data_IF_618937357133
#
_entry.id   IF_618937357133
#
_cell.length_a   1.000
_cell.length_b   1.000
_cell.length_c   1.000
_cell.angle_alpha   90.00
_cell.angle_beta   90.00
_cell.angle_gamma   90.00
#
_symmetry.space_group_name_H-M   'P 1'
#
loop_
_entity.id
_entity.type
_entity.pdbx_description
1 polymer ?
#
# COMPACT_ATOMS: atom_id res chain seq x y z
N UNK A 1 -42.59 24.93 -57.07
CA UNK A 1 -40.44 24.34 -57.00
C UNK A 1 -40.68 24.31 -55.38
N UNK A 2 -40.59 23.14 -55.01
CA UNK A 2 -40.19 22.32 -53.83
C UNK A 2 -39.12 22.55 -53.33
N UNK A 3 -38.48 23.06 -52.86
CA UNK A 3 -37.17 23.31 -51.63
C UNK A 3 -36.84 22.69 -50.40
N UNK A 4 -36.60 21.02 -50.99
CA UNK A 4 -36.47 20.41 -50.04
C UNK A 4 -34.68 21.06 -48.69
N UNK A 5 -35.30 21.23 -47.62
CA UNK A 5 -33.92 21.94 -46.79
C UNK A 5 -33.75 20.17 -45.91
N UNK A 6 -32.84 20.06 -46.46
CA UNK A 6 -32.17 18.46 -45.43
C UNK A 6 -31.61 19.17 -44.14
N UNK A 7 -32.41 18.72 -43.43
CA UNK A 7 -31.66 19.00 -42.17
C UNK A 7 -30.65 18.02 -41.46
N UNK A 8 -29.21 18.23 -41.78
CA UNK A 8 -27.96 17.19 -41.10
C UNK A 8 -28.56 17.23 -39.64
N UNK A 9 -29.11 16.15 -38.99
CA UNK A 9 -28.62 15.40 -37.82
C UNK A 9 -27.32 14.75 -37.39
N UNK A 10 -26.46 15.56 -36.73
CA UNK A 10 -25.46 15.59 -36.21
C UNK A 10 -25.31 14.54 -34.90
N UNK A 11 -25.17 13.33 -35.13
CA UNK A 11 -25.37 12.72 -33.63
C UNK A 11 -23.79 13.07 -32.91
N UNK A 12 -24.17 13.82 -31.44
CA UNK A 12 -22.90 14.27 -30.77
C UNK A 12 -22.72 13.11 -30.31
N UNK A 13 -21.42 12.29 -30.34
CA UNK A 13 -20.62 11.40 -29.86
C UNK A 13 -20.46 12.03 -28.89
N UNK A 14 -21.19 11.34 -27.76
CA UNK A 14 -20.58 11.10 -26.46
C UNK A 14 -20.09 10.45 -25.48
N UNK A 15 -18.72 10.73 -26.41
CA UNK A 15 -17.43 9.89 -25.46
C UNK A 15 -17.29 9.75 -24.03
N UNK A 16 -18.35 9.43 -23.13
CA UNK A 16 -18.13 9.35 -21.55
C UNK A 16 -17.03 8.97 -21.61
N UNK A 17 -15.94 9.78 -21.03
CA UNK A 17 -14.95 9.62 -20.07
C UNK A 17 -15.51 8.86 -19.36
N UNK A 18 -14.95 7.63 -18.80
CA UNK A 18 -15.21 7.10 -17.82
C UNK A 18 -13.79 7.22 -17.32
N UNK A 19 -13.73 7.92 -16.33
CA UNK A 19 -12.73 9.03 -15.43
C UNK A 19 -12.75 7.56 -14.22
N UNK A 20 -11.39 6.46 -14.61
CA UNK A 20 -11.65 5.73 -13.48
C UNK A 20 -11.88 6.74 -11.94
N UNK A 21 -12.86 6.47 -11.72
CA UNK A 21 -13.16 7.46 -10.13
C UNK A 21 -12.36 6.38 -9.41
N UNK A 22 -11.08 6.63 -8.73
CA UNK A 22 -10.53 6.29 -7.99
C UNK A 22 -11.46 6.60 -6.33
N UNK A 23 -12.34 5.60 -5.94
CA UNK A 23 -12.51 5.94 -4.81
C UNK A 23 -11.83 6.52 -3.66
N UNK A 24 -12.54 7.86 -3.26
CA UNK A 24 -11.68 7.93 -1.78
C UNK A 24 -11.28 6.80 -0.77
N UNK A 25 -11.95 5.98 -0.59
CA UNK A 25 -11.43 4.65 -0.05
C UNK A 25 -10.06 4.39 -0.54
N UNK A 26 -9.20 4.25 -1.92
CA UNK A 26 -8.09 3.93 -2.43
C UNK A 26 -7.11 4.97 -1.98
N UNK A 27 -7.38 6.34 -1.52
CA UNK A 27 -6.76 7.08 -1.76
C UNK A 27 -6.01 7.50 0.28
N UNK A 28 -6.42 6.42 0.73
CA UNK A 28 -5.98 6.96 1.99
C UNK A 28 -5.91 4.79 3.02
N UNK A 29 -5.01 4.60 1.63
CA UNK A 29 -4.88 3.00 1.82
C UNK A 29 -3.33 3.14 2.84
N UNK A 30 -3.55 2.13 3.63
CA UNK A 30 -2.19 1.56 4.59
C UNK A 30 -1.86 0.01 3.54
N UNK A 31 -0.86 -0.02 3.51
CA UNK A 31 -0.27 -1.16 3.00
C UNK A 31 0.94 -1.53 4.58
N UNK A 32 0.54 -2.85 4.76
CA UNK A 32 0.87 -3.49 5.69
C UNK A 32 1.86 -4.99 5.27
N UNK A 33 3.39 -4.56 4.73
CA UNK A 33 4.20 -5.80 4.44
C UNK A 33 5.19 -6.60 5.25
N UNK A 34 4.29 -7.51 5.36
CA UNK A 34 5.14 -8.76 6.46
C UNK A 34 5.78 -9.74 5.61
N UNK A 35 6.82 -9.88 6.58
CA UNK A 35 7.92 -11.04 5.88
C UNK A 35 7.42 -12.49 5.44
N UNK A 36 6.22 -12.80 6.71
CA UNK A 36 5.68 -14.06 6.64
C UNK A 36 4.36 -13.96 7.32
N UNK A 37 3.53 -14.94 7.13
CA UNK A 37 2.32 -15.39 8.10
C UNK A 37 2.07 -16.67 8.20
N UNK A 38 3.30 -17.32 8.57
CA UNK A 38 3.48 -18.60 8.89
C UNK A 38 3.70 -18.51 10.64
N UNK A 39 4.44 -17.50 10.68
CA UNK A 39 4.50 -16.81 12.74
C UNK A 39 3.36 -16.55 13.15
N UNK A 40 3.02 -17.32 13.91
CA UNK A 40 1.84 -16.93 14.69
C UNK A 40 1.66 -15.46 15.21
N UNK A 41 2.72 -14.83 15.95
CA UNK A 41 3.02 -13.42 16.39
C UNK A 41 2.67 -12.74 14.83
N UNK A 42 3.14 -12.99 13.39
CA UNK A 42 2.79 -11.53 12.81
C UNK A 42 1.34 -12.33 12.18
N UNK A 43 0.52 -13.28 12.56
CA UNK A 43 -0.64 -13.48 12.41
C UNK A 43 -1.51 -12.79 12.89
N UNK A 44 -1.00 -12.45 14.45
CA UNK A 44 -1.84 -11.74 15.60
C UNK A 44 -1.73 -10.49 14.97
N UNK A 45 -0.39 -9.99 14.58
CA UNK A 45 -0.43 -8.01 14.50
C UNK A 45 -0.87 -8.24 13.45
N UNK A 46 -1.51 -8.78 12.25
CA UNK A 46 -2.02 -8.86 10.96
C UNK A 46 -3.56 -8.69 11.49
N UNK A 47 -4.19 -9.47 12.52
CA UNK A 47 -5.71 -9.89 13.18
C UNK A 47 -5.37 -8.08 13.94
N UNK A 48 -5.02 -7.43 14.75
CA UNK A 48 -4.83 -6.97 15.67
C UNK A 48 -5.08 -5.02 14.63
N UNK A 49 -3.82 -5.23 13.21
CA UNK A 49 -3.91 -4.23 12.18
C UNK A 49 -5.59 -4.00 11.67
N UNK A 50 -5.89 -5.53 10.97
CA UNK A 50 -7.32 -5.58 10.29
C UNK A 50 -8.78 -4.88 11.49
N UNK A 51 -8.37 -5.35 12.78
CA UNK A 51 -9.41 -4.74 13.38
C UNK A 51 -9.70 -3.06 13.82
N UNK A 52 -8.39 -3.15 13.82
CA UNK A 52 -8.13 -1.16 13.77
C UNK A 52 -8.25 -0.35 12.90
N UNK A 53 -7.46 -0.86 11.76
CA UNK A 53 -8.17 0.00 10.34
C UNK A 53 -9.65 -0.49 10.22
N UNK A 54 -10.39 -1.39 10.23
CA UNK A 54 -11.68 -1.56 10.57
C UNK A 54 -12.63 -0.71 11.70
N UNK A 55 -12.01 -0.61 12.75
CA UNK A 55 -12.56 0.33 13.92
C UNK A 55 -12.45 2.15 13.55
N UNK A 56 -11.48 2.18 12.53
CA UNK A 56 -10.82 3.31 12.19
C UNK A 56 -11.58 4.02 11.05
N UNK A 57 -12.52 3.20 9.87
CA UNK A 57 -12.28 3.45 8.85
C UNK A 57 -11.66 3.58 7.91
N UNK A 58 -10.29 2.80 7.79
CA UNK A 58 -8.87 3.18 7.04
C UNK A 58 -8.70 1.53 6.01
N UNK A 59 -8.89 1.54 4.76
CA UNK A 59 -8.35 0.48 3.89
C UNK A 59 -6.84 0.07 4.42
N UNK A 60 -7.02 -1.40 4.52
CA UNK A 60 -5.88 -1.68 4.92
C UNK A 60 -5.74 -3.08 3.97
N UNK A 61 -3.98 -3.07 3.12
CA UNK A 61 -3.90 -3.92 2.36
C UNK A 61 -2.83 -4.71 2.90
N UNK A 62 -2.81 -5.78 2.88
CA UNK A 62 -1.83 -6.90 3.84
C UNK A 62 -1.18 -7.77 2.59
N UNK A 63 0.07 -7.62 2.71
CA UNK A 63 0.86 -7.87 1.67
C UNK A 63 1.94 -9.25 2.50
N UNK A 64 2.35 -10.52 1.87
CA UNK A 64 3.04 -11.64 2.41
C UNK A 64 3.95 -11.65 1.76
N UNK A 65 5.56 -11.99 1.86
CA UNK A 65 6.56 -11.65 1.67
C UNK A 65 6.72 -13.25 1.37
N UNK A 66 5.99 -14.10 2.26
CA UNK A 66 6.66 -15.88 2.52
C UNK A 66 7.65 -15.76 2.56
N UNK A 67 8.39 -15.10 3.64
CA UNK A 67 9.93 -15.14 3.82
C UNK A 67 10.70 -15.30 2.43
N UNK A 68 10.33 -14.71 1.03
CA UNK A 68 10.92 -14.27 0.18
C UNK A 68 11.19 -12.41 0.17
N UNK A 69 12.66 -11.98 -0.10
CA UNK A 69 13.12 -10.92 -0.07
C UNK A 69 12.88 -10.27 -1.36
N UNK A 70 12.80 -11.09 -2.35
CA UNK A 70 12.49 -10.03 -3.96
C UNK A 70 11.03 -10.27 -4.12
N UNK A 71 10.49 -11.01 -3.60
CA UNK A 71 9.16 -10.67 -3.60
C UNK A 71 8.38 -9.80 -2.73
N UNK A 72 9.29 -9.39 -1.26
CA UNK A 72 9.05 -8.52 -0.67
C UNK A 72 9.04 -6.98 -1.48
N UNK A 73 10.13 -7.34 -1.89
CA UNK A 73 10.54 -5.83 -2.80
C UNK A 73 9.75 -5.28 -3.94
N UNK A 74 9.58 -6.36 -4.74
CA UNK A 74 8.15 -6.08 -5.54
C UNK A 74 7.12 -5.50 -5.22
N UNK A 75 6.96 -6.31 -3.90
CA UNK A 75 5.12 -5.62 -3.05
C UNK A 75 5.73 -4.01 -3.04
N UNK A 76 6.72 -3.85 -2.01
CA UNK A 76 6.79 -2.39 -1.51
C UNK A 76 7.29 -1.27 -3.08
N UNK A 77 8.06 -2.35 -3.74
CA UNK A 77 7.99 -1.05 -5.07
C UNK A 77 6.53 -0.41 -5.54
N UNK A 78 6.00 -1.40 -5.43
CA UNK A 78 3.98 -0.85 -5.86
C UNK A 78 3.36 -0.44 -5.16
N UNK A 79 3.99 -0.38 -3.78
CA UNK A 79 3.18 0.24 -2.96
C UNK A 79 2.29 1.98 -2.61
N UNK A 80 3.14 2.19 -3.28
CA UNK A 80 2.89 3.76 -4.08
C UNK A 80 1.67 4.10 -4.64
N UNK A 81 1.98 3.67 -6.21
CA UNK A 81 1.43 3.47 -7.12
C UNK A 81 -0.08 2.36 -6.89
N UNK A 82 -0.06 1.81 -5.72
CA UNK A 82 -1.42 0.94 -5.67
C UNK A 82 -1.84 2.19 -4.69
N UNK A 83 -1.51 3.40 -4.04
CA UNK A 83 -2.46 4.36 -3.29
C UNK A 83 -1.74 4.01 -1.70
N UNK A 84 -0.88 3.81 -1.55
CA UNK A 84 -0.24 3.36 -0.18
C UNK A 84 -0.12 4.88 0.06
N UNK A 85 -0.70 5.31 1.45
CA UNK A 85 -0.38 6.64 1.91
C UNK A 85 1.02 6.37 3.77
N UNK A 86 0.52 5.19 4.11
CA UNK A 86 1.65 5.05 5.14
C UNK A 86 1.61 3.57 4.68
N UNK A 87 3.05 3.36 4.57
CA UNK A 87 4.14 1.43 4.52
C UNK A 87 4.29 1.30 5.91
N UNK A 88 4.03 0.10 6.70
CA UNK A 88 4.28 -0.90 7.32
C UNK A 88 4.78 -1.97 7.27
N UNK A 89 6.13 -1.53 7.63
CA UNK A 89 6.95 -2.73 6.96
C UNK A 89 7.83 -3.76 8.15
N UNK A 90 7.62 -4.69 7.87
CA UNK A 90 8.86 -5.92 8.97
C UNK A 90 9.51 -6.53 7.55
N UNK A 91 10.50 -5.99 7.55
CA UNK A 91 11.36 -6.71 6.78
C UNK A 91 11.73 -8.24 6.48
N UNK A 92 11.76 -8.96 5.62
CA UNK A 92 12.72 -10.32 5.30
C UNK A 92 13.50 -10.32 5.40
N UNK A 93 13.93 -8.94 4.76
CA UNK A 93 15.37 -8.64 4.97
C UNK A 93 16.34 -7.27 4.38
N UNK A 94 16.61 -6.61 5.68
CA UNK A 94 16.49 -5.26 6.56
C UNK A 94 17.24 -4.76 5.10
N UNK A 95 18.65 -5.16 4.60
CA UNK A 95 19.39 -4.15 3.57
C UNK A 95 18.69 -4.73 1.88
N UNK A 96 17.95 -5.71 1.89
CA UNK A 96 17.46 -6.20 0.13
C UNK A 96 16.18 -5.48 0.07
N UNK A 97 15.32 -4.76 1.32
CA UNK A 97 14.07 -3.99 1.45
C UNK A 97 14.58 -2.58 1.50
N UNK A 98 15.46 -2.20 1.51
CA UNK A 98 16.10 -0.67 1.52
C UNK A 98 15.86 0.44 0.33
N UNK A 99 16.57 -0.18 -0.64
CA UNK A 99 16.28 0.85 -1.96
C UNK A 99 14.53 0.79 -2.37
N UNK A 100 14.17 0.05 -2.15
CA UNK A 100 12.56 0.20 -2.13
C UNK A 100 11.45 0.93 -1.41
N UNK A 101 12.61 0.93 0.08
CA UNK A 101 11.80 1.64 1.29
C UNK A 101 12.15 3.19 0.92
N UNK A 102 13.38 3.64 0.69
CA UNK A 102 13.83 4.75 -0.38
C UNK A 102 12.91 5.24 -0.91
N UNK A 103 12.64 4.73 -2.04
CA UNK A 103 11.72 4.53 -3.10
C UNK A 103 10.53 5.22 -2.87
N UNK A 104 9.45 4.41 -1.75
CA UNK A 104 8.75 5.09 -1.24
C UNK A 104 8.36 6.37 -0.15
N UNK A 105 9.70 6.57 0.46
CA UNK A 105 10.16 7.71 1.40
C UNK A 105 10.46 8.82 0.06
N UNK A 106 11.11 8.71 -0.87
CA UNK A 106 10.94 9.79 -2.22
C UNK A 106 9.70 10.03 -2.38
N UNK A 107 8.77 9.26 -2.85
CA UNK A 107 7.15 9.78 -3.37
C UNK A 107 6.66 10.36 -2.01
N UNK A 108 7.05 10.33 -0.92
CA UNK A 108 6.27 11.65 0.29
C UNK A 108 5.81 10.56 0.91
N UNK A 109 6.36 8.94 1.05
CA UNK A 109 4.83 8.01 1.93
C UNK A 109 5.88 8.09 3.19
N UNK A 110 4.98 7.85 4.13
CA UNK A 110 6.01 7.91 5.41
C UNK A 110 5.73 5.72 5.66
N UNK A 111 7.16 5.57 6.11
CA UNK A 111 7.33 4.76 6.28
C UNK A 111 7.81 4.27 7.96
N UNK A 112 7.40 3.34 8.32
CA UNK A 112 6.78 2.32 10.23
C UNK A 112 7.59 1.35 9.50
N UNK A 113 8.92 1.06 10.72
CA UNK A 113 9.59 -0.50 10.52
C UNK A 113 8.47 -1.34 11.88
N UNK A 114 8.35 -2.62 11.68
CA UNK A 114 8.02 -3.43 12.92
C UNK A 114 8.55 -4.20 13.02
N UNK A 115 9.14 -4.28 14.38
CA UNK A 115 9.84 -6.01 14.59
C UNK A 115 11.53 -6.05 14.29
N UNK A 116 11.76 -5.07 13.50
CA UNK A 116 12.78 -4.72 12.38
C UNK A 116 13.30 -3.97 11.49
N UNK A 117 14.37 -2.92 12.00
CA UNK A 117 14.86 -1.99 10.94
C UNK A 117 15.10 -1.85 9.60
N UNK A 118 14.76 -1.21 8.68
CA UNK A 118 15.74 -1.15 7.85
C UNK A 118 16.92 -0.33 7.33
N UNK A 119 17.86 -0.80 6.99
CA UNK A 119 19.46 -0.69 6.93
C UNK A 119 19.90 0.33 6.30
N UNK A 120 20.48 1.56 6.41
CA UNK A 120 20.86 2.74 5.99
C UNK A 120 19.62 3.04 5.13
N UNK A 121 18.29 3.50 5.82
CA UNK A 121 17.51 4.24 5.71
C UNK A 121 16.89 5.02 7.07
N UNK A 122 16.72 6.36 7.30
CA UNK A 122 15.89 6.79 8.50
C UNK A 122 14.03 6.61 8.09
N UNK A 123 13.90 5.54 8.92
CA UNK A 123 12.45 5.56 8.89
C UNK A 123 11.40 6.80 9.93
N UNK A 124 10.51 6.81 9.64
CA UNK A 124 9.42 7.59 10.63
C UNK A 124 8.91 7.51 11.54
N UNK A 125 8.85 5.87 11.49
CA UNK A 125 9.15 5.49 13.06
C UNK A 125 8.92 3.96 13.32
N UNK A 126 9.87 3.15 14.20
CA UNK A 126 10.33 2.18 14.58
C UNK A 126 9.03 1.58 15.77
N UNK A 127 8.48 0.18 15.68
CA UNK A 127 8.03 -0.03 17.09
C UNK A 127 8.73 -1.45 16.99
N UNK A 128 9.63 -1.43 17.95
CA UNK A 128 10.50 -2.84 18.40
C UNK A 128 9.25 -3.32 19.40
N UNK A 129 8.98 -5.04 19.19
CA UNK A 129 8.54 -5.74 20.25
C UNK A 129 9.15 -6.06 20.82
N UNK A 130 10.08 -5.85 22.41
CA UNK A 130 10.71 -5.92 23.35
C UNK A 130 9.21 -7.08 23.99
N UNK A 131 9.71 -8.46 24.08
CA UNK A 131 9.39 -9.32 24.76
C UNK A 131 9.77 -9.00 26.06
N UNK A 132 9.30 -8.53 27.27
CA UNK A 132 9.40 -8.28 28.75
C UNK A 132 9.81 -10.05 29.61
N UNK A 133 10.41 -10.96 28.44
CA UNK A 133 10.65 -12.09 29.26
C UNK A 133 12.15 -12.07 29.59
N UNK A 134 12.90 -11.32 30.06
CA UNK A 134 14.45 -11.55 30.32
C UNK A 134 14.51 -10.91 31.57
N UNK A 135 13.97 -11.77 32.79
CA UNK A 135 14.23 -11.54 34.14
C UNK A 135 14.38 -13.03 34.87
#
# INVERSE_FOLDING_TARGET
MKKLIATLLVPALALGLASCNRSEEDRNRITLALSTQTNPFFVELRHGAQDKAKELGVPLDIQDASDDPAQQVNQLGNATSMGAKVVVVNPTDSDAVAPAVRGIKNDGVPVIGVDRDVNGVELDSICLLYTSDAA
#
